data_IF_618080042450
#
_entry.id   IF_618080042450
#
_cell.length_a   1.000
_cell.length_b   1.000
_cell.length_c   1.000
_cell.angle_alpha   90.00
_cell.angle_beta   90.00
_cell.angle_gamma   90.00
#
_symmetry.space_group_name_H-M   'P 1'
#
loop_
_entity.id
_entity.type
_entity.pdbx_description
1 polymer ?
#
# COMPACT_ATOMS: atom_id res chain seq x y z
N UNK A 1 22.08 8.64 4.48
CA UNK A 1 20.65 8.38 3.70
C UNK A 1 20.37 7.48 2.42
N UNK A 2 20.81 8.07 1.39
CA UNK A 2 20.86 6.87 0.01
C UNK A 2 20.54 5.53 0.00
N UNK A 3 21.56 4.90 1.00
CA UNK A 3 21.44 3.55 0.80
C UNK A 3 20.32 3.21 1.79
N UNK A 4 19.53 3.24 2.85
CA UNK A 4 18.24 3.10 3.51
C UNK A 4 17.15 3.50 2.59
N UNK A 5 17.17 4.16 2.06
CA UNK A 5 15.77 4.61 0.86
C UNK A 5 16.04 3.42 -0.15
N UNK A 6 16.49 3.14 -0.54
CA UNK A 6 17.18 2.11 -1.55
C UNK A 6 16.82 0.78 -0.92
N UNK A 7 16.99 0.94 0.15
CA UNK A 7 16.70 -0.78 0.57
C UNK A 7 15.49 -0.72 1.08
N UNK A 8 14.54 0.19 1.35
CA UNK A 8 13.20 0.40 1.72
C UNK A 8 12.40 0.10 0.37
N UNK A 9 12.99 0.48 -0.50
CA UNK A 9 12.24 0.70 -1.58
C UNK A 9 12.40 -0.69 -2.41
N UNK A 10 13.31 -1.34 -2.05
CA UNK A 10 13.63 -2.59 -2.39
C UNK A 10 12.56 -3.76 -1.82
N UNK A 11 12.57 -3.57 -0.58
CA UNK A 11 12.07 -4.31 0.71
C UNK A 11 10.21 -4.17 0.08
N UNK A 12 10.14 -3.15 -0.16
CA UNK A 12 8.67 -2.04 -0.29
C UNK A 12 8.11 -3.39 -1.78
N UNK A 13 9.05 -3.61 -2.32
CA UNK A 13 8.69 -4.36 -4.10
C UNK A 13 8.11 -3.19 -4.79
N UNK A 14 8.64 -2.26 -4.43
CA UNK A 14 8.05 -0.63 -5.58
C UNK A 14 7.70 -0.92 -6.95
N UNK A 15 8.29 -1.59 -7.45
CA UNK A 15 8.09 -2.27 -9.26
C UNK A 15 6.84 -2.41 -9.48
N UNK A 16 5.87 -2.99 -8.34
CA UNK A 16 5.02 -3.76 -8.36
C UNK A 16 3.70 -3.13 -7.95
N UNK A 17 4.27 -1.28 -7.73
CA UNK A 17 3.36 -0.38 -7.05
C UNK A 17 2.04 -0.42 -8.53
N UNK A 18 2.37 -0.19 -9.45
CA UNK A 18 1.77 -0.16 -10.41
C UNK A 18 0.68 -0.45 -10.90
N UNK A 19 0.84 -1.96 -10.44
CA UNK A 19 -0.47 -3.15 -10.27
C UNK A 19 -0.63 -2.72 -9.25
N UNK A 20 -0.40 -2.61 -8.54
CA UNK A 20 -1.50 -2.43 -7.09
C UNK A 20 -2.76 -1.25 -7.34
N UNK A 21 -2.06 -0.02 -7.84
CA UNK A 21 -2.95 1.43 -8.73
C UNK A 21 -3.72 1.23 -9.47
N UNK A 22 -3.36 0.20 -10.62
CA UNK A 22 -4.09 -0.46 -11.34
C UNK A 22 -5.77 -1.29 -11.08
N UNK A 23 -5.35 -1.87 -9.87
CA UNK A 23 -6.65 -2.47 -9.48
C UNK A 23 -7.32 -1.60 -8.43
N UNK A 24 -6.43 -0.88 -7.56
CA UNK A 24 -7.45 0.29 -6.71
C UNK A 24 -8.31 1.17 -7.90
N UNK A 25 -7.55 1.65 -9.13
CA UNK A 25 -8.26 2.54 -10.06
C UNK A 25 -9.60 1.64 -10.75
N UNK A 26 -9.45 0.19 -11.22
CA UNK A 26 -10.56 -0.68 -11.29
C UNK A 26 -11.24 -0.74 -10.43
N UNK A 27 -11.28 -1.25 -9.08
CA UNK A 27 -12.32 -1.03 -7.74
C UNK A 27 -12.70 0.47 -7.93
N UNK A 28 -12.27 1.51 -7.53
CA UNK A 28 -12.45 2.77 -8.00
C UNK A 28 -13.61 3.09 -8.58
N UNK A 29 -13.52 3.29 -9.99
CA UNK A 29 -14.02 3.08 -11.01
C UNK A 29 -15.28 2.38 -11.60
N UNK A 30 -15.13 1.33 -10.81
CA UNK A 30 -15.96 0.38 -11.04
C UNK A 30 -17.43 0.61 -9.27
N UNK A 31 -17.04 1.34 -8.57
CA UNK A 31 -17.66 1.51 -7.40
C UNK A 31 -18.08 3.26 -7.66
N UNK A 32 -17.88 3.67 -8.59
CA UNK A 32 -18.88 5.21 -9.05
C UNK A 32 -19.42 5.23 -9.84
N UNK A 33 -19.47 3.77 -11.43
CA UNK A 33 -20.36 3.36 -11.32
C UNK A 33 -21.91 2.39 -10.89
N UNK A 34 -21.46 2.40 -9.79
CA UNK A 34 -22.39 0.80 -9.60
C UNK A 34 -23.06 1.49 -8.46
N UNK A 35 -22.56 2.65 -7.91
CA UNK A 35 -23.28 3.91 -6.96
C UNK A 35 -24.26 4.75 -7.90
N UNK A 36 -24.02 4.76 -8.71
CA UNK A 36 -25.24 5.51 -10.04
C UNK A 36 -24.77 7.16 -10.39
N UNK A 37 -22.85 7.35 -9.61
CA UNK A 37 -22.47 7.99 -10.41
C UNK A 37 -22.31 8.30 -11.78
N UNK A 38 -22.54 7.33 -12.87
CA UNK A 38 -22.04 7.34 -14.08
C UNK A 38 -23.27 6.89 -14.94
N UNK A 39 -24.28 6.54 -14.38
CA UNK A 39 -25.50 6.36 -14.79
C UNK A 39 -26.94 7.41 -15.56
N UNK A 40 -26.60 8.19 -14.23
CA UNK A 40 -27.22 9.54 -14.50
C UNK A 40 -26.38 10.49 -14.69
N UNK A 41 -25.97 11.44 -15.39
CA UNK A 41 -25.00 12.32 -15.70
C UNK A 41 -26.05 13.37 -16.14
N UNK A 42 -26.75 14.57 -15.43
CA UNK A 42 -26.52 16.13 -16.51
C UNK A 42 -24.94 16.07 -15.85
N UNK A 43 -24.53 17.55 -16.84
CA UNK A 43 -23.38 17.58 -16.67
C UNK A 43 -22.54 18.67 -15.35
N UNK A 44 -23.91 19.02 -14.48
CA UNK A 44 -23.93 19.77 -12.92
C UNK A 44 -23.86 18.87 -11.73
N UNK A 45 -23.95 17.79 -12.17
CA UNK A 45 -23.76 16.79 -11.17
C UNK A 45 -22.13 15.99 -11.51
N UNK A 46 -21.46 16.71 -11.20
CA UNK A 46 -19.93 16.78 -11.62
C UNK A 46 -19.24 15.67 -10.28
N UNK A 47 -17.78 15.57 -10.15
CA UNK A 47 -17.06 14.49 -9.57
C UNK A 47 -17.16 15.37 -8.23
N UNK A 48 -18.10 16.01 -7.56
CA UNK A 48 -18.46 16.85 -6.38
C UNK A 48 -18.14 15.66 -5.22
N UNK A 49 -18.00 14.45 -5.62
CA UNK A 49 -17.57 13.87 -4.43
C UNK A 49 -16.54 12.54 -4.52
N UNK A 50 -15.68 12.97 -5.80
CA UNK A 50 -14.55 12.54 -6.04
C UNK A 50 -13.03 13.27 -5.84
N UNK A 51 -13.37 13.39 -4.43
CA UNK A 51 -12.08 14.44 -3.89
C UNK A 51 -10.46 13.95 -4.46
N UNK A 52 -9.66 14.58 -5.10
CA UNK A 52 -8.38 14.21 -5.56
C UNK A 52 -7.80 13.55 -4.34
N UNK A 53 -7.73 14.34 -3.32
CA UNK A 53 -7.71 14.18 -1.72
C UNK A 53 -7.77 12.49 -1.60
N UNK A 54 -9.10 11.93 -2.07
CA UNK A 54 -9.55 10.35 -1.37
C UNK A 54 -8.88 9.47 -2.00
N UNK A 55 -8.38 9.63 -3.55
CA UNK A 55 -8.30 9.31 -4.54
C UNK A 55 -6.76 8.88 -4.19
N UNK A 56 -5.74 9.97 -3.23
CA UNK A 56 -4.68 10.17 -3.43
C UNK A 56 -4.39 9.35 -2.12
N UNK A 57 -5.14 9.47 -1.36
CA UNK A 57 -5.06 8.83 0.22
C UNK A 57 -5.55 7.42 -0.07
N UNK A 58 -6.16 6.88 -1.44
CA UNK A 58 -6.79 5.22 -1.07
C UNK A 58 -4.84 4.85 -2.55
N UNK A 59 -4.25 5.53 -3.28
CA UNK A 59 -3.05 4.91 -4.01
C UNK A 59 -2.22 5.04 -3.22
N UNK A 60 -2.29 5.99 -2.11
CA UNK A 60 -0.80 6.03 -1.12
C UNK A 60 -0.95 4.76 0.09
N UNK A 61 -2.33 4.84 0.52
CA UNK A 61 -2.53 3.93 1.58
C UNK A 61 -2.59 2.71 1.03
N UNK A 62 -2.62 2.01 -0.03
CA UNK A 62 -2.64 1.15 -0.46
C UNK A 62 -1.51 0.44 -1.15
N UNK A 63 -0.44 1.73 -1.17
CA UNK A 63 1.35 1.87 -1.87
C UNK A 63 1.84 1.08 0.02
N UNK A 64 1.17 1.66 0.96
CA UNK A 64 1.89 1.78 2.16
C UNK A 64 1.37 -0.02 2.59
N UNK A 65 0.43 -0.34 2.50
CA UNK A 65 -0.23 -1.52 2.69
C UNK A 65 0.72 -2.77 2.29
N UNK A 66 0.75 -2.33 1.22
CA UNK A 66 0.96 -3.43 0.16
C UNK A 66 2.49 -3.24 0.42
N UNK A 67 3.52 -2.61 0.84
CA UNK A 67 4.65 -2.17 0.96
C UNK A 67 4.91 -2.91 2.76
N UNK A 68 4.19 -2.28 3.32
CA UNK A 68 4.49 -3.17 4.74
C UNK A 68 3.95 -4.97 4.74
N UNK A 69 3.14 -5.27 4.00
CA UNK A 69 2.97 -6.81 3.95
C UNK A 69 4.25 -6.74 3.25
N UNK A 70 4.59 -6.55 2.05
CA UNK A 70 6.14 -7.24 2.04
C UNK A 70 7.53 -6.96 2.71
N UNK A 71 7.64 -5.88 3.38
CA UNK A 71 8.95 -5.68 4.36
C UNK A 71 8.57 -6.49 5.54
N UNK A 72 7.41 -7.29 6.09
CA UNK A 72 7.30 -7.65 7.18
C UNK A 72 7.45 -9.47 6.56
N UNK A 73 6.74 -9.62 5.11
CA UNK A 73 6.96 -10.93 5.16
C UNK A 73 8.76 -11.75 4.96
N UNK A 74 9.15 -10.73 4.41
CA UNK A 74 11.12 -10.61 4.31
C UNK A 74 11.41 -10.63 5.51
N UNK A 75 11.01 -10.14 6.71
CA UNK A 75 11.49 -10.05 7.66
C UNK A 75 10.90 -11.27 8.60
N UNK A 76 9.57 -11.94 8.43
CA UNK A 76 9.56 -13.29 8.92
C UNK A 76 9.73 -14.34 7.98
N UNK A 77 10.77 -14.01 6.92
CA UNK A 77 11.10 -15.31 6.19
C UNK A 77 12.62 -14.96 6.26
N UNK A 78 13.25 -14.01 7.05
CA UNK A 78 14.78 -14.01 8.15
C UNK A 78 15.40 -15.47 8.03
N UNK A 79 14.87 -16.07 8.56
CA UNK A 79 15.72 -17.34 9.27
C UNK A 79 15.96 -18.55 7.45
N UNK A 80 14.87 -18.48 6.88
CA UNK A 80 14.85 -18.96 5.08
C UNK A 80 15.64 -18.70 4.51
N UNK A 81 15.45 -16.76 4.26
CA UNK A 81 16.34 -16.21 3.42
C UNK A 81 17.56 -16.29 3.58
N UNK A 82 18.46 -16.39 5.04
CA UNK A 82 19.66 -16.87 5.55
C UNK A 82 20.60 -17.47 4.59
N UNK A 83 19.47 -18.90 4.72
CA UNK A 83 20.26 -20.06 4.23
C UNK A 83 20.08 -20.16 2.95
N UNK A 84 18.46 -19.42 1.84
CA UNK A 84 18.69 -19.93 0.57
C UNK A 84 18.60 -18.38 -0.55
N UNK A 85 18.59 -17.29 0.47
CA UNK A 85 18.98 -15.69 -0.49
C UNK A 85 19.73 -14.72 0.31
N UNK A 86 20.94 -15.36 0.78
CA UNK A 86 21.82 -14.15 1.18
C UNK A 86 22.05 -13.00 1.16
N UNK A 87 21.87 -12.89 -0.25
CA UNK A 87 22.06 -11.50 -0.38
C UNK A 87 20.91 -10.57 -0.66
N UNK A 88 20.03 -11.27 0.33
CA UNK A 88 18.56 -9.86 0.63
C UNK A 88 18.56 -9.17 1.65
N UNK A 89 18.47 -8.08 1.13
CA UNK A 89 18.28 -6.92 2.84
C UNK A 89 19.29 -6.88 4.16
N UNK A 90 17.98 -7.86 4.43
CA UNK A 90 18.19 -8.87 5.84
C UNK A 90 19.34 -9.20 6.58
N UNK A 91 19.13 -10.73 5.34
CA UNK A 91 20.18 -11.53 6.02
C UNK A 91 21.35 -10.86 5.59
N UNK A 92 21.59 -9.70 4.27
CA UNK A 92 23.02 -9.31 4.40
C UNK A 92 23.26 -8.32 5.03
N UNK A 93 22.38 -8.11 6.28
CA UNK A 93 22.44 -6.80 7.49
C UNK A 93 22.67 -5.69 6.70
N UNK A 94 22.33 -5.13 5.50
CA UNK A 94 22.02 -4.25 4.64
C UNK A 94 20.60 -3.22 5.81
N UNK A 95 19.67 -4.27 6.25
CA UNK A 95 18.97 -3.61 7.11
C UNK A 95 18.73 -4.55 8.62
N UNK A 96 18.53 -4.00 9.60
CA UNK A 96 18.28 -4.70 10.61
C UNK A 96 17.23 -5.35 10.72
N UNK A 97 16.92 -6.80 11.25
CA UNK A 97 15.60 -7.21 11.61
C UNK A 97 14.26 -6.46 12.29
N UNK A 98 14.85 -6.09 13.77
CA UNK A 98 14.20 -5.06 14.29
C UNK A 98 13.81 -3.20 13.17
N UNK A 99 14.75 -3.16 12.46
CA UNK A 99 14.45 -1.95 11.78
C UNK A 99 12.77 -2.47 10.56
N UNK A 100 13.37 -3.70 9.98
CA UNK A 100 12.38 -3.92 9.02
C UNK A 100 11.27 -4.72 9.48
N UNK A 101 11.15 -4.76 10.85
CA UNK A 101 9.81 -5.25 11.67
C UNK A 101 9.04 -3.44 11.83
N UNK A 102 9.87 -2.49 11.98
CA UNK A 102 9.31 -1.54 12.89
C UNK A 102 8.64 -0.41 11.40
N UNK A 103 9.49 -1.00 10.45
CA UNK A 103 9.34 -0.35 9.13
C UNK A 103 7.69 -1.06 8.51
N UNK A 104 7.86 -2.00 8.70
CA UNK A 104 6.81 -2.67 7.90
C UNK A 104 5.30 -2.95 9.09
N UNK A 105 5.95 -2.93 9.88
CA UNK A 105 4.51 -2.42 10.78
C UNK A 105 4.05 -0.87 10.63
N UNK A 106 4.64 -0.45 10.76
CA UNK A 106 4.77 1.33 10.45
C UNK A 106 4.16 1.76 9.48
N UNK A 107 4.62 1.10 7.98
CA UNK A 107 4.15 1.20 7.08
C UNK A 107 2.57 0.60 6.97
N UNK A 108 2.21 -0.55 7.79
CA UNK A 108 1.07 -1.38 7.86
C UNK A 108 -0.01 -0.47 8.19
N UNK A 109 0.21 -0.36 9.54
CA UNK A 109 -0.16 0.92 10.11
C UNK A 109 -0.76 2.21 9.83
N UNK A 110 -0.09 3.14 9.15
CA UNK A 110 -0.09 4.46 8.36
C UNK A 110 -1.04 3.99 7.18
N UNK A 111 -0.53 2.94 6.25
CA UNK A 111 -1.48 2.58 4.99
C UNK A 111 -2.63 2.36 5.40
N UNK A 112 -3.19 1.64 6.71
CA UNK A 112 -4.25 1.24 6.96
C UNK A 112 -5.56 2.50 7.44
N UNK A 113 -4.56 3.71 8.31
CA UNK A 113 -4.81 4.72 8.87
C UNK A 113 -5.66 5.51 7.14
N UNK A 114 -4.61 5.74 6.74
CA UNK A 114 -4.80 6.44 5.18
C UNK A 114 -6.06 6.14 4.21
N UNK A 115 -6.02 4.64 4.18
CA UNK A 115 -7.35 4.30 3.82
C UNK A 115 -8.36 4.26 4.43
N UNK A 116 -8.64 4.75 5.97
CA UNK A 116 -9.97 4.52 6.48
C UNK A 116 -10.13 6.40 6.62
N UNK A 117 -9.69 6.92 7.10
CA UNK A 117 -9.85 8.07 7.71
C UNK A 117 -9.17 9.18 6.32
N UNK A 118 -8.53 8.69 5.27
CA UNK A 118 -8.04 9.68 4.01
C UNK A 118 -9.00 9.34 3.03
N UNK A 119 -9.04 8.20 2.90
CA UNK A 119 -10.22 7.18 1.41
C UNK A 119 -11.37 7.19 1.71
N UNK A 120 -12.08 7.20 3.14
CA UNK A 120 -13.11 6.75 3.38
C UNK A 120 -13.49 4.98 3.22
N UNK A 121 -12.57 4.27 2.72
CA UNK A 121 -13.26 2.80 2.92
C UNK A 121 -13.54 2.14 4.06
N UNK A 122 -14.21 1.17 3.77
CA UNK A 122 -15.10 0.44 4.91
C UNK A 122 -13.96 0.08 5.81
N UNK A 123 -14.15 0.50 7.53
CA UNK A 123 -13.76 -0.54 8.39
C UNK A 123 -13.71 -1.62 8.24
N UNK A 124 -14.39 -2.36 7.89
CA UNK A 124 -14.71 -4.22 8.17
C UNK A 124 -12.98 -4.88 7.39
N UNK A 125 -13.71 -4.20 5.77
CA UNK A 125 -12.86 -4.44 4.93
C UNK A 125 -10.92 -4.22 5.01
N UNK A 126 -10.96 -2.71 5.84
CA UNK A 126 -9.56 -2.23 6.05
C UNK A 126 -8.77 -2.78 7.24
N UNK A 127 -9.90 -3.41 8.36
CA UNK A 127 -9.45 -4.33 9.48
C UNK A 127 -8.89 -5.79 9.00
N UNK A 128 -9.25 -5.92 7.75
CA UNK A 128 -9.23 -7.68 7.21
C UNK A 128 -8.22 -7.76 6.35
N UNK A 129 -7.80 -6.52 6.06
CA UNK A 129 -6.04 -6.89 5.89
C UNK A 129 -5.05 -6.94 6.12
#
# INVERSE_FOLDING_TARGET
MGNFLKQALTLARVSNLPTVWTNCLAGWGINAVALGHALAMPPSIGLQNAEPFSLLALLLGASLVYAGGCTLNDAFDEGFDRKYNPERPIPSRKVTSATAWILGMSELSAGSALLFFGAGCSALWSTLL
#
